data_IF_717445007095
#
_entry.id   IF_717445007095
#
_cell.length_a   1.000
_cell.length_b   1.000
_cell.length_c   1.000
_cell.angle_alpha   90.00
_cell.angle_beta   90.00
_cell.angle_gamma   90.00
#
_symmetry.space_group_name_H-M   'P 1'
#
loop_
_entity.id
_entity.type
_entity.pdbx_description
1 polymer ?
#
# COMPACT_ATOMS: atom_id res chain seq x y z
N UNK A 1 -3.48 10.28 5.77
CA UNK A 1 -2.67 10.21 5.98
C UNK A 1 -2.04 11.61 4.73
N UNK A 2 -3.09 11.24 4.30
CA UNK A 2 -3.30 12.68 2.85
C UNK A 2 -3.74 13.91 3.66
N UNK A 3 -3.18 15.04 3.64
CA UNK A 3 -3.16 16.35 4.26
C UNK A 3 -3.73 17.31 2.97
N UNK A 4 -3.68 16.86 1.77
CA UNK A 4 -3.43 18.12 1.03
C UNK A 4 -4.33 17.71 -0.70
N UNK A 5 -5.66 16.47 0.05
CA UNK A 5 -5.82 15.99 -1.09
C UNK A 5 -5.68 15.64 -2.71
N UNK A 6 -4.72 14.76 -2.54
CA UNK A 6 -3.88 15.23 -3.76
C UNK A 6 -3.87 14.06 -4.60
N UNK A 7 -3.43 13.93 -5.59
CA UNK A 7 -3.63 12.47 -6.91
C UNK A 7 -2.72 11.35 -6.48
N UNK A 8 -3.16 10.37 -6.08
CA UNK A 8 -2.16 9.43 -5.90
C UNK A 8 -2.11 9.00 -4.06
N UNK A 9 -2.77 10.14 -3.40
CA UNK A 9 -2.64 9.81 -2.26
C UNK A 9 -3.20 8.46 -1.62
N UNK A 10 -2.78 8.30 -0.32
CA UNK A 10 -3.17 6.94 0.15
C UNK A 10 -4.31 7.34 1.76
N UNK A 11 -5.60 7.16 1.09
CA UNK A 11 -6.42 7.34 3.04
C UNK A 11 -6.74 5.95 3.56
N UNK A 12 -5.58 4.78 3.20
CA UNK A 12 -5.56 3.92 3.59
C UNK A 12 -4.53 3.83 4.77
N UNK A 13 -4.21 3.33 5.98
CA UNK A 13 -2.36 3.09 6.57
C UNK A 13 -2.20 1.30 6.36
N UNK A 14 -1.02 1.13 5.75
CA UNK A 14 -0.89 -0.19 5.17
C UNK A 14 1.00 -0.17 5.95
N UNK A 15 0.61 -1.34 6.61
CA UNK A 15 1.51 -1.79 7.44
C UNK A 15 2.93 -2.21 5.96
N UNK A 16 2.37 -3.02 5.78
CA UNK A 16 3.67 -3.52 4.25
C UNK A 16 2.51 -2.59 2.96
N UNK A 17 3.28 -2.81 1.56
CA UNK A 17 2.93 -2.38 1.05
C UNK A 17 3.33 -4.06 -0.39
N UNK A 18 2.68 -4.24 -1.24
CA UNK A 18 3.33 -5.62 -1.56
C UNK A 18 2.73 -5.65 -2.49
N UNK A 19 2.77 -6.73 -3.66
CA UNK A 19 2.03 -7.70 -4.73
C UNK A 19 2.24 -8.99 -4.72
N UNK A 20 1.53 -9.49 -5.45
CA UNK A 20 1.71 -10.77 -5.94
C UNK A 20 2.10 -10.73 -7.41
N UNK A 21 2.74 -11.98 -7.46
CA UNK A 21 3.47 -12.43 -9.19
C UNK A 21 2.77 -13.02 -10.14
N UNK A 22 2.57 -12.31 -11.35
CA UNK A 22 1.41 -12.97 -12.19
C UNK A 22 2.73 -12.92 -13.02
N UNK A 23 3.70 -12.95 -13.29
CA UNK A 23 4.62 -13.77 -13.92
C UNK A 23 5.81 -13.73 -13.41
N UNK A 24 6.89 -15.16 -14.39
CA UNK A 24 8.94 -14.80 -13.83
C UNK A 24 9.36 -13.51 -13.84
N UNK A 25 9.52 -13.48 -12.90
CA UNK A 25 10.71 -11.57 -13.33
C UNK A 25 12.00 -12.02 -12.13
N UNK A 26 12.90 -12.08 -13.08
CA UNK A 26 14.65 -11.72 -12.48
C UNK A 26 14.87 -10.58 -12.85
N UNK A 27 16.28 -10.37 -11.38
CA UNK A 27 16.93 -9.10 -11.62
C UNK A 27 16.93 -8.97 -12.94
N UNK A 28 17.26 -7.34 -13.33
CA UNK A 28 16.87 -6.73 -14.73
C UNK A 28 15.69 -6.89 -15.44
N UNK A 29 14.97 -7.74 -15.23
CA UNK A 29 13.83 -7.86 -15.46
C UNK A 29 12.63 -6.79 -15.01
N UNK A 30 12.96 -5.53 -15.09
CA UNK A 30 11.97 -5.05 -14.44
C UNK A 30 11.65 -4.61 -13.21
N UNK A 31 12.16 -5.34 -12.29
CA UNK A 31 11.54 -5.79 -10.64
C UNK A 31 11.68 -4.38 -10.15
N UNK A 32 11.21 -4.77 -8.55
CA UNK A 32 11.53 -4.16 -7.60
C UNK A 32 12.28 -3.58 -7.00
N UNK A 33 13.43 -2.31 -6.54
CA UNK A 33 14.22 -2.48 -5.96
C UNK A 33 14.18 -1.71 -4.65
N UNK A 34 14.79 -2.12 -3.44
CA UNK A 34 14.30 -1.69 -2.18
C UNK A 34 15.71 -1.44 -1.32
N UNK A 35 15.95 -0.19 -0.72
CA UNK A 35 16.66 0.06 0.35
C UNK A 35 16.55 -1.12 1.29
N UNK A 36 17.47 -2.14 1.73
CA UNK A 36 17.57 -2.99 2.89
C UNK A 36 18.02 -2.66 4.14
N UNK A 37 18.12 -1.56 4.45
CA UNK A 37 18.24 -1.15 5.71
C UNK A 37 17.29 0.13 6.36
N UNK A 38 16.27 -0.60 6.93
CA UNK A 38 14.88 0.12 7.07
C UNK A 38 15.31 1.22 8.06
N UNK A 39 15.89 0.68 9.21
CA UNK A 39 16.17 1.64 9.76
C UNK A 39 16.97 2.85 10.30
N UNK A 40 18.24 2.89 9.32
CA UNK A 40 19.03 3.73 8.62
C UNK A 40 18.28 4.52 7.45
N UNK A 41 17.97 4.17 6.78
CA UNK A 41 17.35 4.89 5.36
C UNK A 41 15.98 5.77 6.13
N UNK A 42 15.15 5.46 7.53
CA UNK A 42 13.90 6.27 7.78
C UNK A 42 14.95 7.13 8.66
N UNK A 43 16.01 6.78 9.10
CA UNK A 43 16.56 7.84 10.14
C UNK A 43 17.10 9.11 9.45
N UNK A 44 17.86 8.39 7.76
CA UNK A 44 18.51 9.28 7.52
C UNK A 44 18.28 9.97 6.47
N UNK A 45 16.42 9.90 5.82
CA UNK A 45 15.49 11.06 5.31
C UNK A 45 14.85 11.88 6.37
N UNK A 46 14.96 11.61 7.37
CA UNK A 46 13.96 12.04 8.19
C UNK A 46 15.11 13.26 8.80
N UNK A 47 16.32 12.73 9.11
CA UNK A 47 17.43 14.02 9.62
C UNK A 47 18.21 14.69 9.08
N UNK A 48 18.03 14.40 7.38
CA UNK A 48 18.79 15.34 6.91
C UNK A 48 18.42 16.49 6.58
N UNK A 49 16.79 16.88 6.11
CA UNK A 49 16.55 18.41 6.32
C UNK A 49 16.83 19.42 7.37
N UNK A 50 17.37 18.56 8.74
CA UNK A 50 17.30 19.57 9.76
C UNK A 50 18.88 19.86 9.95
N UNK A 51 19.69 19.08 8.83
CA UNK A 51 21.04 19.69 8.69
C UNK A 51 21.33 21.07 8.91
N UNK A 52 22.43 21.73 9.36
CA UNK A 52 22.45 23.21 9.20
C UNK A 52 22.54 23.55 7.86
N UNK A 53 23.30 22.67 6.93
CA UNK A 53 23.18 23.17 5.75
C UNK A 53 22.33 22.67 4.31
N UNK A 54 21.02 22.33 5.21
CA UNK A 54 20.07 22.14 4.19
C UNK A 54 18.68 22.68 5.17
N UNK A 55 18.85 23.11 6.14
CA UNK A 55 17.74 24.04 6.74
C UNK A 55 16.59 25.41 6.19
N UNK A 56 17.24 25.48 5.20
CA UNK A 56 17.26 26.74 4.66
C UNK A 56 16.34 26.20 3.59
N UNK A 57 16.43 24.91 2.50
CA UNK A 57 15.36 24.27 1.69
C UNK A 57 14.22 24.12 1.62
N UNK A 58 13.43 24.98 1.16
CA UNK A 58 12.05 24.85 1.11
C UNK A 58 11.33 22.83 0.99
N UNK A 59 11.92 22.41 0.47
CA UNK A 59 11.44 21.39 -0.41
C UNK A 59 11.60 20.07 0.77
N UNK A 60 12.54 20.49 2.44
CA UNK A 60 12.80 19.35 3.45
C UNK A 60 13.74 18.24 2.15
N UNK A 61 14.53 18.87 1.41
CA UNK A 61 15.40 17.62 0.44
C UNK A 61 14.17 16.62 -0.24
N UNK A 62 13.65 16.77 -1.03
CA UNK A 62 13.02 16.30 -1.72
C UNK A 62 11.33 15.83 -1.33
N UNK A 63 10.73 16.38 -0.26
CA UNK A 63 9.81 16.11 0.27
C UNK A 63 8.63 17.43 0.12
N UNK A 64 7.95 17.54 -1.09
CA UNK A 64 6.82 18.08 -1.43
C UNK A 64 5.32 18.19 -0.73
N UNK A 65 4.74 18.54 -0.58
CA UNK A 65 3.11 18.76 0.31
C UNK A 65 2.49 17.71 -0.84
N UNK A 66 1.90 17.38 -1.15
CA UNK A 66 0.46 15.82 -2.01
C UNK A 66 1.88 15.50 -3.03
N UNK A 67 3.10 15.00 -2.71
CA UNK A 67 3.46 14.60 -3.50
C UNK A 67 4.08 13.30 -2.67
N UNK A 68 4.41 12.15 -3.24
CA UNK A 68 5.61 11.51 -2.93
C UNK A 68 7.04 11.74 -2.47
N UNK A 69 7.86 11.38 -1.39
CA UNK A 69 8.66 12.16 -0.91
C UNK A 69 10.07 11.26 -2.02
N UNK A 70 10.37 12.43 -3.11
CA UNK A 70 11.88 12.07 -3.69
C UNK A 70 13.36 11.28 -3.53
N UNK A 71 13.35 10.41 -3.15
CA UNK A 71 15.13 9.98 -3.03
C UNK A 71 15.71 9.89 -4.29
N UNK A 72 16.69 11.11 -4.04
CA UNK A 72 17.30 11.16 -5.60
C UNK A 72 18.31 10.76 -5.28
N UNK A 73 19.53 10.45 -6.05
CA UNK A 73 20.71 10.21 -5.89
C UNK A 73 21.90 11.36 -6.14
N UNK A 74 21.32 12.65 -6.21
CA UNK A 74 21.86 13.83 -5.70
C UNK A 74 22.15 14.17 -4.09
N UNK A 75 20.69 14.13 -3.76
CA UNK A 75 20.30 14.42 -2.18
C UNK A 75 20.84 12.97 -1.30
N UNK A 76 20.21 12.19 -2.03
CA UNK A 76 20.28 10.60 -1.40
C UNK A 76 20.99 9.70 -1.55
N UNK A 77 22.24 9.95 -2.11
CA UNK A 77 23.32 8.96 -2.41
C UNK A 77 23.22 7.71 -1.58
N UNK A 78 23.62 7.76 -0.09
CA UNK A 78 23.80 6.59 0.50
C UNK A 78 23.21 5.71 0.68
N UNK A 79 21.41 6.15 0.06
CA UNK A 79 20.33 5.48 0.20
C UNK A 79 20.07 4.53 -1.59
N UNK A 80 20.66 5.48 -2.22
CA UNK A 80 20.01 4.98 -3.89
C UNK A 80 21.28 4.25 -4.02
N UNK A 81 23.08 4.25 -3.52
CA UNK A 81 23.63 3.18 -3.70
C UNK A 81 23.15 1.92 -3.06
N UNK A 82 22.61 1.67 -2.07
CA UNK A 82 22.25 0.12 -1.23
C UNK A 82 20.81 -0.07 -1.60
N UNK A 83 20.76 0.47 -2.74
CA UNK A 83 19.11 -0.59 -3.03
C UNK A 83 19.55 -1.37 -4.23
N UNK A 84 19.29 -2.59 -4.05
CA UNK A 84 19.55 -3.91 -4.28
C UNK A 84 17.95 -4.28 -4.81
N UNK A 85 18.04 -5.25 -6.33
CA UNK A 85 16.51 -5.89 -6.93
C UNK A 85 16.37 -6.95 -5.69
N UNK A 86 14.87 -7.12 -5.27
CA UNK A 86 13.96 -8.42 -5.30
C UNK A 86 15.14 -9.88 -6.00
N UNK A 87 14.95 -10.83 -5.13
CA UNK A 87 15.63 -12.09 -5.77
C UNK A 87 14.98 -12.68 -6.85
N UNK A 88 15.50 -13.81 -8.05
CA UNK A 88 13.99 -14.10 -8.57
C UNK A 88 12.53 -14.21 -8.21
N UNK A 89 11.58 -13.96 -8.72
CA UNK A 89 10.45 -14.42 -8.24
C UNK A 89 9.16 -15.04 -9.49
N UNK A 90 8.90 -15.90 -8.96
CA UNK A 90 8.13 -17.06 -9.78
C UNK A 90 6.25 -16.79 -9.72
N UNK A 91 5.67 -17.01 -10.21
CA UNK A 91 4.35 -17.00 -10.70
C UNK A 91 3.57 -17.62 -9.17
N UNK A 92 3.11 -15.98 -8.60
CA UNK A 92 2.60 -16.55 -7.30
C UNK A 92 3.33 -16.29 -6.03
N UNK A 93 4.52 -15.95 -6.45
CA UNK A 93 5.30 -15.61 -5.16
C UNK A 93 4.62 -13.94 -4.75
N UNK A 94 4.60 -13.72 -3.06
CA UNK A 94 4.20 -12.63 -3.01
C UNK A 94 5.53 -12.17 -2.29
N UNK A 95 5.54 -10.72 -2.74
CA UNK A 95 7.13 -9.67 -2.59
C UNK A 95 6.64 -8.70 -1.29
N UNK A 96 6.76 -8.24 0.39
CA UNK A 96 5.96 -7.08 0.70
C UNK A 96 7.08 -6.24 1.08
N UNK A 97 7.10 -4.97 1.35
CA UNK A 97 7.95 -4.32 1.94
C UNK A 97 7.59 -3.19 2.95
N UNK A 98 7.87 -2.75 4.00
CA UNK A 98 7.38 -1.96 5.16
C UNK A 98 7.19 -0.83 4.09
N UNK A 99 6.14 -0.06 5.09
CA UNK A 99 5.61 1.33 4.57
C UNK A 99 6.68 2.27 4.58
N UNK A 100 7.95 2.65 4.92
CA UNK A 100 8.95 3.61 5.38
C UNK A 100 9.69 3.16 4.59
N UNK A 101 9.80 2.05 4.05
CA UNK A 101 10.95 1.39 2.91
C UNK A 101 11.43 1.93 1.77
N UNK A 102 11.97 2.43 1.77
CA UNK A 102 12.28 3.01 0.04
C UNK A 102 12.70 1.98 -1.17
N UNK A 103 12.02 2.45 -2.38
CA UNK A 103 11.55 1.38 -3.19
C UNK A 103 11.77 1.91 -3.98
N UNK A 104 12.18 1.27 -5.52
CA UNK A 104 12.26 1.92 -7.00
C UNK A 104 11.97 0.79 -7.63
N UNK A 105 11.28 1.09 -9.13
CA UNK A 105 11.11 0.19 -10.07
C UNK A 105 12.20 -0.06 -10.52
N UNK A 106 13.22 -0.95 -11.24
CA UNK A 106 13.92 -0.96 -12.02
C UNK A 106 14.12 -0.20 -13.33
N UNK A 107 14.91 0.61 -14.05
CA UNK A 107 14.59 1.42 -15.26
C UNK A 107 14.38 1.15 -16.45
N UNK A 108 14.76 -0.31 -16.56
CA UNK A 108 14.56 -1.24 -17.53
C UNK A 108 13.94 -3.06 -17.40
N UNK A 109 13.28 -3.19 -18.03
CA UNK A 109 12.99 -4.58 -18.12
C UNK A 109 13.80 -5.15 -19.34
N UNK A 110 14.86 -5.81 -19.08
CA UNK A 110 15.35 -6.64 -20.30
C UNK A 110 15.14 -8.28 -20.51
N UNK A 111 14.45 -8.80 -20.09
CA UNK A 111 13.38 -9.97 -20.53
C UNK A 111 12.84 -9.66 -21.67
N UNK A 112 12.39 -10.96 -22.32
CA UNK A 112 11.53 -10.96 -23.56
C UNK A 112 10.04 -10.95 -23.11
N UNK A 113 9.88 -11.05 -22.29
CA UNK A 113 8.84 -11.45 -21.12
C UNK A 113 8.22 -10.10 -20.32
N UNK A 114 6.99 -10.20 -20.13
CA UNK A 114 6.28 -8.78 -19.32
C UNK A 114 6.34 -9.39 -17.98
N UNK A 115 6.62 -8.01 -17.41
CA UNK A 115 7.06 -8.57 -15.75
C UNK A 115 5.36 -7.77 -15.32
N UNK A 116 4.53 -8.91 -14.76
CA UNK A 116 3.01 -8.45 -14.72
C UNK A 116 3.04 -8.66 -12.39
N UNK A 117 2.06 -7.77 -12.54
CA UNK A 117 1.67 -8.02 -10.73
C UNK A 117 0.60 -7.46 -10.14
N UNK A 118 0.15 -8.03 -9.02
CA UNK A 118 -1.12 -7.54 -8.55
C UNK A 118 -0.84 -7.21 -7.33
N UNK A 119 -1.05 -5.78 -7.24
CA UNK A 119 -1.19 -5.29 -5.83
C UNK A 119 -1.55 -5.23 -4.94
N UNK A 120 -1.75 -6.14 -3.77
CA UNK A 120 -2.43 -6.26 -2.57
C UNK A 120 -1.35 -6.12 -1.46
N UNK A 121 -1.77 -4.97 -0.19
CA UNK A 121 -1.06 -4.91 0.47
C UNK A 121 -1.41 -5.24 1.98
N UNK A 122 -0.85 -5.09 3.14
CA UNK A 122 -1.48 -5.22 4.44
C UNK A 122 -2.34 -4.19 5.04
N UNK A 123 -3.49 -4.44 4.95
CA UNK A 123 -3.98 -3.00 5.98
C UNK A 123 -4.72 -3.68 7.16
N UNK A 124 -4.35 -3.32 8.12
CA UNK A 124 -4.87 -3.82 9.69
C UNK A 124 -5.99 -3.07 9.94
N UNK A 125 -7.13 -3.22 10.60
CA UNK A 125 -8.04 -3.23 11.01
C UNK A 125 -8.36 -2.18 12.21
N UNK A 126 -8.01 -0.59 11.95
CA UNK A 126 -8.35 0.24 12.54
C UNK A 126 -9.55 1.39 11.91
N UNK A 127 -9.50 2.32 12.63
CA UNK A 127 -10.84 3.66 12.43
C UNK A 127 -10.34 4.07 10.95
N UNK A 128 -9.71 4.52 10.65
CA UNK A 128 -9.43 5.21 9.38
C UNK A 128 -8.97 3.92 8.16
N UNK A 129 -8.80 2.85 8.46
CA UNK A 129 -9.22 2.39 7.10
C UNK A 129 -10.50 0.96 6.75
N UNK A 130 -11.13 0.96 8.51
CA UNK A 130 -12.77 0.95 8.21
C UNK A 130 -13.40 1.98 6.90
N UNK A 131 -13.09 3.32 7.91
CA UNK A 131 -13.82 4.73 7.10
C UNK A 131 -13.36 4.29 5.27
N UNK A 132 -12.17 4.38 5.18
CA UNK A 132 -11.70 3.70 3.55
C UNK A 132 -12.51 2.47 2.92
N UNK A 133 -12.59 1.52 4.29
CA UNK A 133 -13.75 0.44 3.17
C UNK A 133 -14.85 0.51 3.17
N UNK A 134 -15.68 1.51 3.56
CA UNK A 134 -17.13 1.68 3.93
C UNK A 134 -17.10 2.33 2.35
N UNK A 135 -16.39 3.24 1.90
CA UNK A 135 -16.53 4.03 0.91
C UNK A 135 -15.91 2.84 -0.39
N UNK A 136 -14.99 2.10 -0.29
CA UNK A 136 -14.13 1.07 -1.48
C UNK A 136 -15.58 0.40 -1.22
N UNK A 137 -16.13 -0.31 -0.32
CA UNK A 137 -17.52 -1.05 -0.24
C UNK A 137 -18.59 -0.69 -1.60
N UNK A 138 -18.96 0.82 -1.51
CA UNK A 138 -19.81 1.11 -2.17
C UNK A 138 -19.29 1.48 -3.61
N UNK A 139 -18.18 1.79 -3.64
CA UNK A 139 -17.14 1.75 -4.77
C UNK A 139 -17.41 0.17 -5.97
N UNK A 140 -17.19 -1.21 -4.93
CA UNK A 140 -17.25 -2.08 -5.55
C UNK A 140 -18.57 -2.44 -5.88
N UNK A 141 -19.53 -2.61 -5.42
CA UNK A 141 -20.82 -2.75 -5.45
C UNK A 141 -21.64 -1.98 -6.57
N UNK A 142 -20.93 -1.12 -7.10
CA UNK A 142 -21.64 0.11 -8.38
C UNK A 142 -20.48 -0.19 -9.33
N UNK A 143 -19.53 -1.11 -9.27
CA UNK A 143 -18.37 -1.57 -10.23
C UNK A 143 -17.26 0.08 -10.26
N UNK A 144 -17.28 0.71 -9.79
CA UNK A 144 -16.77 2.17 -9.84
C UNK A 144 -15.35 2.03 -9.38
N UNK A 145 -14.31 3.06 -10.01
CA UNK A 145 -12.74 2.94 -9.31
C UNK A 145 -13.08 3.92 -7.73
N UNK A 146 -12.16 2.70 -7.38
CA UNK A 146 -11.72 3.19 -5.76
C UNK A 146 -11.71 4.29 -5.75
N UNK A 147 -12.08 5.04 -4.35
CA UNK A 147 -11.79 6.29 -4.01
C UNK A 147 -10.46 7.96 -4.11
N UNK A 148 -9.32 5.89 -3.80
CA UNK A 148 -8.00 6.88 -3.76
C UNK A 148 -7.50 7.30 -5.81
N UNK A 149 -8.09 6.67 -6.52
CA UNK A 149 -7.87 6.67 -7.91
C UNK A 149 -8.20 7.53 -8.75
N UNK A 150 -7.86 7.80 -10.16
CA UNK A 150 -8.99 8.67 -10.71
C UNK A 150 -10.03 7.92 -11.34
N UNK A 151 -10.84 8.48 -11.24
CA UNK A 151 -12.22 8.04 -11.19
C UNK A 151 -12.36 7.90 -12.85
N UNK A 152 -12.26 6.84 -13.71
CA UNK A 152 -12.17 6.48 -15.13
C UNK A 152 -13.73 5.16 -14.95
N UNK A 153 -14.06 4.86 -13.91
CA UNK A 153 -15.04 3.82 -14.15
C UNK A 153 -15.19 2.63 -14.88
N UNK A 154 -14.59 2.31 -15.30
CA UNK A 154 -14.01 1.55 -16.70
C UNK A 154 -14.76 0.06 -16.61
N UNK A 155 -14.96 -0.30 -15.67
CA UNK A 155 -15.61 -1.80 -14.93
C UNK A 155 -17.03 -1.95 -14.87
N UNK A 156 -17.70 -0.13 -14.46
CA UNK A 156 -19.21 -0.16 -14.05
C UNK A 156 -20.30 -1.15 -14.90
N UNK A 157 -20.08 -1.18 -16.49
CA UNK A 157 -21.05 -1.58 -17.79
C UNK A 157 -20.09 -2.98 -17.85
N UNK A 158 -19.05 -3.77 -16.85
CA UNK A 158 -18.53 -4.58 -17.64
C UNK A 158 -19.14 -6.21 -17.12
N UNK A 159 -20.01 -6.80 -17.84
CA UNK A 159 -20.56 -8.02 -17.09
C UNK A 159 -19.91 -9.46 -16.46
N UNK A 160 -19.13 -9.16 -16.45
CA UNK A 160 -17.81 -10.59 -16.21
C UNK A 160 -17.18 -9.85 -15.00
N UNK A 161 -17.43 -9.18 -13.99
CA UNK A 161 -16.70 -8.18 -13.13
C UNK A 161 -17.15 -9.18 -12.17
N UNK A 162 -16.43 -9.28 -10.75
CA UNK A 162 -16.52 -10.24 -9.40
C UNK A 162 -17.60 -8.77 -9.15
N UNK A 163 -18.15 -10.11 -8.25
CA UNK A 163 -19.14 -9.07 -7.46
C UNK A 163 -19.74 -9.86 -5.66
N UNK A 164 -20.50 -9.36 -5.01
CA UNK A 164 -20.22 -10.22 -3.87
C UNK A 164 -21.05 -11.19 -3.73
N UNK A 165 -21.75 -11.94 -4.59
CA UNK A 165 -22.22 -12.84 -4.80
C UNK A 165 -21.18 -14.01 -5.69
N UNK A 166 -20.01 -13.36 -5.91
CA UNK A 166 -18.91 -14.41 -6.14
C UNK A 166 -17.68 -14.85 -4.71
N UNK A 167 -18.39 -13.86 -4.06
CA UNK A 167 -17.56 -13.99 -2.76
C UNK A 167 -17.68 -15.01 -1.71
N UNK A 168 -16.55 -15.33 -1.73
CA UNK A 168 -16.29 -16.55 -0.01
C UNK A 168 -16.74 -16.23 1.33
N UNK A 169 -17.06 -16.47 2.54
CA UNK A 169 -17.52 -15.54 4.17
C UNK A 169 -15.96 -14.83 4.06
N UNK A 170 -14.81 -15.19 4.12
CA UNK A 170 -13.87 -14.49 4.43
C UNK A 170 -13.64 -13.25 3.56
N UNK A 171 -13.94 -13.20 2.36
CA UNK A 171 -13.62 -11.81 1.28
C UNK A 171 -15.06 -11.28 2.07
N UNK A 172 -15.89 -11.70 1.84
CA UNK A 172 -17.07 -10.79 2.68
C UNK A 172 -16.50 -9.73 4.08
N UNK A 173 -16.10 -10.77 5.27
CA UNK A 173 -15.04 -10.16 6.01
C UNK A 173 -14.48 -9.13 6.02
N UNK A 174 -13.68 -9.39 5.42
CA UNK A 174 -12.62 -8.06 4.58
C UNK A 174 -13.37 -7.26 3.69
N UNK A 175 -14.19 -7.29 3.11
CA UNK A 175 -14.45 -6.15 2.43
C UNK A 175 -15.44 -5.24 3.06
N UNK A 176 -16.10 -6.36 3.99
CA UNK A 176 -17.09 -5.35 4.78
C UNK A 176 -18.18 -5.32 4.59
N UNK A 177 -18.62 -6.44 4.13
CA UNK A 177 -20.35 -7.04 4.25
C UNK A 177 -20.65 -7.91 4.78
N UNK A 178 -19.42 -8.39 5.96
CA UNK A 178 -19.83 -9.36 7.08
C UNK A 178 -18.88 -8.34 8.23
N UNK A 179 -19.86 -8.66 9.63
CA UNK A 179 -18.91 -8.41 10.85
C UNK A 179 -18.00 -9.36 10.98
N UNK A 180 -16.95 -8.92 11.44
CA UNK A 180 -15.81 -9.92 11.60
C UNK A 180 -16.26 -11.07 13.06
N UNK A 181 -16.32 -12.13 12.99
CA UNK A 181 -16.86 -12.85 14.27
C UNK A 181 -15.95 -12.59 15.24
N UNK A 182 -17.30 -12.14 16.21
CA UNK A 182 -17.01 -12.23 18.23
C UNK A 182 -16.65 -13.66 18.25
N UNK A 183 -14.87 -13.46 18.07
CA UNK A 183 -14.42 -14.88 18.38
C UNK A 183 -14.68 -15.56 19.96
N UNK A 184 -15.70 -16.56 19.99
CA UNK A 184 -15.72 -17.25 21.60
C UNK A 184 -14.82 -17.39 22.75
N UNK A 185 -13.85 -17.44 22.27
CA UNK A 185 -12.38 -17.60 22.76
C UNK A 185 -11.50 -16.88 22.80
N UNK A 186 -12.05 -15.67 22.30
CA UNK A 186 -11.86 -14.09 22.67
C UNK A 186 -11.13 -13.85 24.09
N UNK A 187 -11.37 -14.63 25.37
CA UNK A 187 -10.95 -14.32 26.65
C UNK A 187 -9.43 -14.22 26.38
N UNK A 188 -8.96 -14.11 25.59
CA UNK A 188 -7.35 -13.37 25.31
C UNK A 188 -7.37 -12.09 24.67
N UNK A 189 -8.60 -11.72 24.04
CA UNK A 189 -8.25 -10.30 23.23
C UNK A 189 -8.16 -9.05 24.46
N UNK A 190 -7.08 -8.24 23.62
CA UNK A 190 -6.87 -6.69 24.64
C UNK A 190 -8.37 -6.02 24.66
N UNK A 191 -8.06 -5.17 25.27
CA UNK A 191 -9.03 -3.62 25.13
C UNK A 191 -9.27 -2.86 23.75
N UNK A 192 -7.57 -2.67 23.30
CA UNK A 192 -7.53 -2.22 21.81
C UNK A 192 -8.04 -3.13 20.72
N UNK A 193 -8.29 -4.32 20.73
CA UNK A 193 -8.44 -5.29 19.65
C UNK A 193 -10.59 -5.08 19.82
N UNK A 194 -10.98 -5.23 21.10
CA UNK A 194 -12.12 -5.50 21.38
C UNK A 194 -12.70 -3.89 20.86
N UNK A 195 -12.19 -3.10 21.13
CA UNK A 195 -12.68 -1.45 20.50
C UNK A 195 -12.43 -1.42 19.09
N UNK A 196 -11.27 -1.72 18.35
CA UNK A 196 -11.23 -1.64 17.24
C UNK A 196 -12.35 -2.51 16.02
N UNK A 197 -12.69 -3.63 17.05
CA UNK A 197 -13.77 -4.44 16.40
C UNK A 197 -15.17 -3.84 16.59
N UNK A 198 -15.28 -3.24 17.02
CA UNK A 198 -16.65 -2.53 17.74
C UNK A 198 -16.58 -1.55 16.75
N UNK A 199 -15.63 -0.31 16.63
CA UNK A 199 -15.08 0.45 16.06
C UNK A 199 -15.80 0.22 14.47
N UNK A 200 -14.79 -0.48 13.75
CA UNK A 200 -15.01 -1.32 12.70
C UNK A 200 -16.58 -1.39 12.03
N UNK A 201 -17.18 -2.36 13.28
CA UNK A 201 -18.73 -2.81 12.95
C UNK A 201 -19.15 -1.28 12.97
N UNK A 202 -19.31 -0.96 13.75
CA UNK A 202 -19.95 0.72 13.89
C UNK A 202 -19.95 1.49 12.40
N UNK A 203 -18.69 1.61 11.84
CA UNK A 203 -18.66 2.48 10.84
C UNK A 203 -19.10 1.64 9.77
N UNK A 204 -18.93 0.64 9.25
CA UNK A 204 -19.63 -0.20 8.21
C UNK A 204 -20.99 -0.14 8.96
N UNK A 205 -21.65 -0.37 9.87
CA UNK A 205 -23.33 0.00 9.94
C UNK A 205 -23.55 -1.61 9.93
N UNK A 206 -22.32 -2.70 10.85
CA UNK A 206 -23.04 -4.10 10.69
C UNK A 206 -23.17 -4.25 12.49
#
# INVERSE_FOLDING_TARGET
MDLYDAPGGCSMFRVFQGWVALSDVTPSGGTIRVCPLIKQQTAYYMMKPLLDQHKHEADFMGAWPGRCHDISRDHHSPIVDCMVSVPPVHYGDGVFWHCDQVHAVEPKNEMTTDSSVLYIPTTPMCQRNSEYLKRQRDAFVNGQTPPDFPGNNCEETILDRATVETMSENEKIGMGFLPFPVDPQAAHSTPGQRLALKQHNEILGL
#
